data_IF_384077689152
#
_entry.id   IF_384077689152
#
_cell.length_a   1.000
_cell.length_b   1.000
_cell.length_c   1.000
_cell.angle_alpha   90.00
_cell.angle_beta   90.00
_cell.angle_gamma   90.00
#
_symmetry.space_group_name_H-M   'P 1'
#
loop_
_entity.id
_entity.type
_entity.pdbx_description
1 polymer ?
#
# COMPACT_ATOMS: atom_id res chain seq x y z
N UNK A 1 -7.50 -18.17 8.78
CA UNK A 1 -6.92 -16.46 8.96
C UNK A 1 -7.63 -15.67 8.13
N UNK A 2 -8.38 -14.78 8.14
CA UNK A 2 -8.08 -13.75 6.94
C UNK A 2 -7.35 -12.96 7.04
N UNK A 3 -6.63 -12.95 5.30
CA UNK A 3 -5.43 -12.13 5.78
C UNK A 3 -6.03 -10.45 5.81
N UNK A 4 -4.75 -10.11 6.48
CA UNK A 4 -5.51 -8.35 6.78
C UNK A 4 -4.30 -7.23 6.19
N UNK A 5 -4.98 -6.27 5.73
CA UNK A 5 -3.92 -4.91 5.11
C UNK A 5 -3.97 -4.33 5.91
N UNK A 6 -2.81 -3.03 5.94
CA UNK A 6 -3.08 -1.84 6.23
C UNK A 6 -3.07 -1.17 5.01
N UNK A 7 -4.13 -0.11 5.08
CA UNK A 7 -4.40 0.96 4.06
C UNK A 7 -4.15 2.30 4.94
N UNK A 8 -3.35 3.12 4.25
CA UNK A 8 -3.30 4.72 4.28
C UNK A 8 -3.42 5.36 3.16
N UNK A 9 -4.09 6.67 3.81
CA UNK A 9 -4.90 8.27 3.04
C UNK A 9 -3.24 8.83 3.10
N UNK A 10 -3.02 8.73 1.66
CA UNK A 10 -1.48 9.21 1.60
C UNK A 10 -1.58 10.90 0.74
N UNK A 11 -3.03 11.16 0.21
CA UNK A 11 -3.30 12.13 -0.22
C UNK A 11 -4.22 13.43 0.11
N UNK A 12 -4.58 14.57 0.12
CA UNK A 12 -5.78 15.48 0.74
C UNK A 12 -7.10 15.03 -0.33
N UNK A 13 -8.25 14.85 0.36
CA UNK A 13 -9.53 14.75 -0.21
C UNK A 13 -10.19 16.27 -0.63
N UNK A 14 -9.67 17.44 -0.33
CA UNK A 14 -10.13 18.65 -0.75
C UNK A 14 -9.81 18.63 -2.66
N UNK A 15 -11.24 18.87 -2.97
CA UNK A 15 -11.49 19.24 -4.26
C UNK A 15 -11.29 18.10 -5.26
N UNK A 16 -11.66 16.69 -4.28
CA UNK A 16 -11.61 14.94 -5.07
C UNK A 16 -13.04 14.81 -5.28
N UNK A 17 -13.29 13.97 -6.27
CA UNK A 17 -14.73 13.55 -6.47
C UNK A 17 -15.29 12.97 -5.36
N UNK A 18 -16.81 13.27 -5.08
CA UNK A 18 -17.44 12.73 -3.88
C UNK A 18 -17.70 11.45 -3.84
N UNK A 19 -17.89 10.70 -5.20
CA UNK A 19 -17.58 8.84 -4.96
C UNK A 19 -16.49 8.69 -4.48
N UNK A 20 -15.32 9.26 -4.81
CA UNK A 20 -13.19 8.66 -4.39
C UNK A 20 -13.52 9.30 -3.32
N UNK A 21 -14.04 10.44 -2.28
CA UNK A 21 -13.94 10.53 -1.08
C UNK A 21 -14.88 9.91 0.02
N UNK A 22 -16.24 9.13 -0.87
CA UNK A 22 -17.33 8.25 -0.01
C UNK A 22 -16.36 6.94 -0.26
N UNK A 23 -14.84 6.07 -1.13
CA UNK A 23 -14.69 5.43 -0.75
C UNK A 23 -13.75 5.53 0.01
N UNK A 24 -12.76 6.40 0.63
CA UNK A 24 -11.91 6.59 1.28
C UNK A 24 -12.73 6.11 2.59
N UNK A 25 -13.88 7.03 2.87
CA UNK A 25 -14.42 7.14 4.27
C UNK A 25 -14.89 5.89 4.63
N UNK A 26 -15.60 4.93 3.59
CA UNK A 26 -15.79 3.46 3.45
C UNK A 26 -14.63 2.95 4.01
N UNK A 27 -13.53 3.42 3.82
CA UNK A 27 -12.20 2.29 4.74
C UNK A 27 -12.18 2.62 5.99
N UNK A 28 -12.19 4.13 6.21
CA UNK A 28 -12.53 4.44 7.72
C UNK A 28 -11.22 5.76 8.47
N UNK A 29 -10.93 5.67 6.43
CA UNK A 29 -9.94 6.94 6.48
C UNK A 29 -10.07 8.13 6.26
N UNK A 30 -9.94 9.65 6.82
CA UNK A 30 -10.23 10.93 7.48
C UNK A 30 -9.65 11.39 6.55
N UNK A 31 -8.40 11.91 7.29
CA UNK A 31 -7.14 12.70 7.25
C UNK A 31 -6.02 12.28 6.25
N UNK A 32 -5.55 13.10 5.66
CA UNK A 32 -4.09 12.71 5.19
C UNK A 32 -2.98 11.89 6.39
N UNK A 33 -2.38 11.09 6.45
CA UNK A 33 -2.08 10.23 7.13
C UNK A 33 -2.70 9.08 8.09
N UNK A 34 -3.85 9.57 7.81
CA UNK A 34 -5.04 8.35 8.77
C UNK A 34 -4.65 6.67 7.81
N UNK A 35 -4.78 5.71 8.91
CA UNK A 35 -4.10 4.70 8.49
C UNK A 35 -5.56 3.48 9.09
N UNK A 36 -5.46 2.64 8.78
CA UNK A 36 -6.34 1.29 9.13
C UNK A 36 -5.79 -0.05 9.06
N UNK A 37 -5.81 -0.99 9.40
CA UNK A 37 -5.88 -2.44 9.33
C UNK A 37 -7.52 -2.93 9.20
N UNK A 38 -7.51 -3.56 7.56
CA UNK A 38 -8.60 -3.83 7.64
C UNK A 38 -8.72 -5.53 6.78
N UNK A 39 -9.90 -6.27 6.44
CA UNK A 39 -9.86 -8.13 6.19
C UNK A 39 -9.47 -6.96 4.29
N UNK A 40 -8.23 -8.36 4.33
CA UNK A 40 -8.60 -8.51 2.77
C UNK A 40 -9.16 -9.62 2.15
N UNK A 41 -10.31 -8.89 1.75
CA UNK A 41 -11.48 -9.18 1.11
C UNK A 41 -11.80 -8.05 -0.13
N UNK A 42 -12.94 -8.73 -1.17
CA UNK A 42 -13.01 -8.00 -2.26
C UNK A 42 -13.70 -6.53 -1.86
N UNK A 43 -14.55 -6.29 -1.36
CA UNK A 43 -15.30 -5.14 -0.91
C UNK A 43 -14.06 -4.08 -0.12
N UNK A 44 -12.85 -4.10 0.57
CA UNK A 44 -11.76 -3.46 0.85
C UNK A 44 -11.01 -3.40 -0.53
N UNK A 45 -10.56 -4.06 -1.13
CA UNK A 45 -10.04 -3.80 -2.65
C UNK A 45 -10.77 -3.16 -3.80
N UNK A 46 -12.19 -3.27 -3.56
CA UNK A 46 -13.35 -2.33 -4.21
C UNK A 46 -13.20 -0.68 -3.66
N UNK A 47 -13.04 -0.47 -2.75
CA UNK A 47 -12.96 0.90 -2.50
C UNK A 47 -11.80 1.10 -2.85
N UNK A 48 -10.06 0.09 -2.27
CA UNK A 48 -8.79 0.90 -2.90
C UNK A 48 -9.19 1.34 -3.92
N UNK A 49 -9.39 0.51 -5.01
CA UNK A 49 -9.39 0.30 -6.33
C UNK A 49 -9.81 1.73 -6.88
N UNK A 50 -11.53 2.38 -6.42
CA UNK A 50 -12.07 3.20 -6.64
C UNK A 50 -10.97 4.77 -6.41
N UNK A 51 -10.09 4.89 -4.83
CA UNK A 51 -9.64 5.71 -4.34
C UNK A 51 -8.25 5.06 -4.67
N UNK A 52 -7.78 4.65 -5.96
CA UNK A 52 -6.26 3.85 -5.66
C UNK A 52 -5.32 5.12 -6.30
N UNK A 53 -5.83 6.62 -6.50
CA UNK A 53 -4.63 7.37 -6.54
C UNK A 53 -4.50 8.12 -4.96
N UNK A 54 -5.81 7.85 -4.25
CA UNK A 54 -5.79 8.57 -3.01
C UNK A 54 -5.02 7.86 -1.72
N UNK A 55 -4.97 6.30 -1.69
CA UNK A 55 -4.76 5.81 -0.52
C UNK A 55 -3.47 4.89 -1.13
N UNK A 56 -3.06 3.98 -0.34
CA UNK A 56 -2.19 2.67 -0.33
C UNK A 56 -2.14 1.38 0.68
N UNK A 57 -1.98 0.64 -0.10
CA UNK A 57 -1.40 -0.38 1.08
C UNK A 57 -0.17 -0.66 1.58
N UNK A 58 0.13 -0.93 2.63
CA UNK A 58 1.58 -0.78 3.33
C UNK A 58 2.00 -2.21 2.90
N UNK A 59 3.21 -2.34 2.30
CA UNK A 59 4.16 -3.38 2.57
C UNK A 59 5.35 -2.78 3.09
N UNK A 60 6.22 -3.88 3.35
CA UNK A 60 6.95 -3.83 4.09
C UNK A 60 8.33 -4.82 3.03
N UNK A 61 9.58 -3.62 2.36
CA UNK A 61 9.78 -4.40 1.01
C UNK A 61 11.71 -4.62 2.03
N UNK A 62 12.26 -5.86 1.83
CA UNK A 62 13.30 -6.71 2.41
C UNK A 62 14.16 -6.37 0.75
N UNK A 63 15.08 -5.92 0.83
CA UNK A 63 16.15 -6.00 -0.30
C UNK A 63 17.55 -6.33 0.01
N UNK A 64 17.67 -7.29 1.16
CA UNK A 64 19.15 -7.74 1.79
C UNK A 64 19.48 -8.79 0.70
N UNK A 65 18.54 -9.62 0.10
CA UNK A 65 19.05 -10.74 -0.17
C UNK A 65 18.77 -10.73 -1.76
N UNK A 66 18.91 -11.86 -2.82
CA UNK A 66 18.90 -12.06 -3.87
C UNK A 66 17.83 -11.56 -4.61
N UNK A 67 16.46 -12.02 -3.98
CA UNK A 67 14.93 -11.73 -3.89
C UNK A 67 14.63 -11.12 -2.94
N UNK A 68 13.64 -10.17 -3.24
CA UNK A 68 13.27 -9.60 -2.71
C UNK A 68 12.40 -10.36 -2.06
N UNK A 69 11.97 -9.83 -0.63
CA UNK A 69 10.69 -10.08 0.39
C UNK A 69 9.60 -9.16 0.53
N UNK A 70 8.43 -9.33 -0.05
CA UNK A 70 7.41 -8.46 0.36
C UNK A 70 6.57 -9.28 1.24
N UNK A 71 6.51 -8.20 2.33
CA UNK A 71 5.64 -8.82 3.38
C UNK A 71 4.17 -7.08 3.33
N UNK A 72 3.37 -7.69 4.50
CA UNK A 72 2.76 -6.97 4.74
C UNK A 72 2.88 -6.18 5.92
N UNK A 73 2.75 -4.81 6.56
CA UNK A 73 3.27 -4.03 7.20
C UNK A 73 1.30 -4.07 8.31
N UNK A 74 1.32 -4.92 9.07
CA UNK A 74 0.54 -4.93 9.31
C UNK A 74 0.81 -3.98 11.13
N UNK A 75 1.80 -3.04 11.39
CA UNK A 75 2.29 -2.12 12.83
C UNK A 75 0.76 -1.66 13.09
N UNK A 76 0.58 -1.53 14.57
CA UNK A 76 -0.15 -0.99 14.95
C UNK A 76 -0.14 0.43 15.47
N UNK A 77 1.70 0.58 15.20
CA UNK A 77 1.49 1.79 15.26
C UNK A 77 1.71 2.68 14.20
N UNK A 78 0.68 3.89 14.97
CA UNK A 78 -0.07 4.88 13.74
C UNK A 78 1.28 6.22 13.15
N UNK A 79 2.29 5.37 12.61
CA UNK A 79 3.43 6.68 11.43
C UNK A 79 2.54 7.25 10.35
N UNK A 80 2.08 8.45 10.94
CA UNK A 80 1.47 9.50 10.10
C UNK A 80 2.54 10.09 9.21
N UNK A 81 3.62 10.22 9.47
CA UNK A 81 4.68 10.27 8.10
C UNK A 81 4.53 9.94 6.78
N UNK A 82 4.41 10.63 6.17
CA UNK A 82 4.09 10.27 4.59
C UNK A 82 5.25 11.30 3.73
N UNK A 83 6.22 10.59 3.05
CA UNK A 83 7.70 10.74 2.45
C UNK A 83 6.92 10.28 1.01
N UNK A 84 7.62 11.52 -0.09
CA UNK A 84 7.64 10.62 -1.58
C UNK A 84 9.13 11.00 -2.05
N UNK A 85 9.90 9.62 -2.16
CA UNK A 85 10.53 9.35 -2.47
C UNK A 85 10.95 8.09 -4.43
N UNK A 86 11.38 9.30 -5.15
CA UNK A 86 11.28 8.67 -6.58
C UNK A 86 9.80 8.75 -7.04
N UNK A 87 9.10 9.22 -6.58
CA UNK A 87 7.70 9.15 -7.35
C UNK A 87 6.70 8.22 -6.70
N UNK A 88 7.48 7.50 -5.06
CA UNK A 88 6.71 6.26 -4.41
C UNK A 88 7.08 6.44 -3.07
N UNK A 89 5.46 6.49 -2.31
CA UNK A 89 5.42 6.56 -1.27
C UNK A 89 5.83 6.03 -0.08
N UNK A 90 6.42 6.16 0.99
CA UNK A 90 7.05 5.57 2.19
C UNK A 90 6.93 6.13 3.21
N UNK A 91 7.14 5.70 4.59
CA UNK A 91 7.40 6.41 5.98
C UNK A 91 8.69 6.36 5.93
N UNK A 92 10.01 5.96 4.81
CA UNK A 92 11.41 6.28 5.34
C UNK A 92 11.99 5.09 6.27
N UNK A 93 11.24 4.00 6.64
CA UNK A 93 11.51 2.97 7.65
C UNK A 93 11.47 1.73 6.66
N UNK A 94 11.74 1.68 5.51
CA UNK A 94 11.26 0.54 4.55
C UNK A 94 9.80 -0.02 4.23
N UNK A 95 8.95 1.07 4.70
CA UNK A 95 7.56 0.67 4.26
C UNK A 95 7.11 1.50 3.02
N UNK A 96 6.66 1.18 1.96
CA UNK A 96 5.83 1.67 0.71
C UNK A 96 4.68 1.35 0.75
N UNK A 97 3.94 2.23 0.24
CA UNK A 97 2.86 2.26 -0.17
C UNK A 97 2.03 2.34 -1.71
N UNK A 98 1.22 0.74 -1.97
CA UNK A 98 1.28 0.21 -3.72
C UNK A 98 -0.32 0.11 -3.44
N UNK A 99 -1.20 0.75 -4.40
CA UNK A 99 -3.05 0.87 -4.17
C UNK A 99 -2.70 -0.53 -5.42
N UNK A 100 -2.23 -0.84 -6.00
CA UNK A 100 -1.94 -2.20 -6.98
C UNK A 100 -0.82 -2.84 -6.99
N UNK A 101 -0.55 -4.26 -7.01
CA UNK A 101 0.12 -5.05 -7.55
C UNK A 101 0.96 -4.39 -8.39
N UNK A 102 0.27 -4.14 -9.73
CA UNK A 102 1.18 -3.73 -11.06
C UNK A 102 2.07 -2.42 -10.42
N UNK A 103 1.84 -1.59 -9.56
CA UNK A 103 2.22 -0.38 -9.19
C UNK A 103 3.80 -0.87 -8.13
N UNK A 104 3.75 -1.91 -7.45
CA UNK A 104 4.73 -2.54 -6.90
C UNK A 104 5.50 -3.30 -7.44
N UNK A 105 5.53 -3.96 -8.39
CA UNK A 105 6.07 -4.82 -9.69
C UNK A 105 6.70 -3.66 -10.71
N UNK A 106 6.11 -2.73 -11.52
CA UNK A 106 6.75 -1.74 -12.06
C UNK A 106 7.75 -1.24 -10.73
N UNK A 107 8.10 -1.11 -9.18
CA UNK A 107 8.89 -0.60 -9.09
C UNK A 107 10.08 -1.25 -8.21
N UNK A 108 9.82 -2.95 -8.47
CA UNK A 108 10.70 -3.77 -8.30
C UNK A 108 11.30 -3.49 -9.50
N UNK A 109 11.29 -3.67 -10.85
CA UNK A 109 11.19 -4.03 -11.86
C UNK A 109 12.58 -2.49 -12.25
N UNK A 110 11.74 -1.14 -11.79
CA UNK A 110 13.11 -0.11 -12.07
C UNK A 110 14.11 -0.49 -10.65
N UNK A 111 14.08 -1.08 -9.85
CA UNK A 111 15.13 -1.84 -9.16
C UNK A 111 15.64 -2.88 -9.91
N UNK A 112 16.02 -3.02 -10.62
CA UNK A 112 16.16 -4.46 -11.28
C UNK A 112 16.16 -5.80 -11.12
N UNK A 113 14.72 -5.81 -10.49
CA UNK A 113 14.83 -7.57 -9.91
C UNK A 113 13.66 -8.12 -11.34
N UNK A 114 13.78 -9.20 -10.95
CA UNK A 114 12.59 -9.67 -12.22
C UNK A 114 12.05 -10.59 -11.42
N UNK A 115 11.80 -10.90 -9.83
CA UNK A 115 11.13 -11.82 -9.56
C UNK A 115 11.16 -11.42 -8.05
N UNK A 116 10.04 -11.65 -7.12
CA UNK A 116 10.27 -11.04 -5.66
C UNK A 116 8.94 -12.44 -4.83
N UNK A 117 9.72 -12.58 -4.07
CA UNK A 117 9.15 -13.58 -2.70
C UNK A 117 7.42 -12.64 -1.89
N UNK A 118 6.35 -13.14 -2.55
CA UNK A 118 5.07 -12.12 -1.98
C UNK A 118 4.57 -12.25 -0.14
N UNK A 119 3.45 -12.06 -0.19
CA UNK A 119 3.50 -12.53 1.45
C UNK A 119 2.79 -13.88 1.76
N UNK A 120 2.62 -14.44 0.68
CA UNK A 120 1.86 -15.48 0.73
C UNK A 120 3.22 -16.77 0.90
N UNK A 121 4.05 -16.18 0.76
CA UNK A 121 5.63 -17.29 0.61
C UNK A 121 6.13 -17.79 -0.82
N UNK A 122 5.16 -16.76 -2.20
CA UNK A 122 5.06 -17.60 -3.57
C UNK A 122 6.13 -16.60 -3.77
N UNK A 123 7.29 -17.27 -4.64
CA UNK A 123 8.25 -16.44 -5.77
C UNK A 123 7.06 -16.26 -6.81
N UNK A 124 7.24 -14.99 -6.85
CA UNK A 124 6.19 -14.27 -8.39
C UNK A 124 7.58 -13.74 -9.74
N UNK A 125 6.97 -13.70 -10.57
CA UNK A 125 7.76 -13.26 -11.81
C UNK A 125 7.33 -12.00 -11.94
N UNK A 126 8.00 -11.40 -12.38
CA UNK A 126 7.66 -10.05 -12.95
C UNK A 126 8.02 -9.64 -14.49
#
# INVERSE_FOLDING_TARGET
>A
MADRIKVKLLRGLAGKRDEHITAVHSLGLRKRGDEKILADDPRTWGNITKAWYLVGVAYRIDFSGDIPVVERDLSEENDRKILVKNGVYTNGKGVYYFSRIPDLEDFLRKKGYTKYKNWKGEIVEI
#
